data_IF_577606541695
#
_entry.id   IF_577606541695
#
_cell.length_a   1.000
_cell.length_b   1.000
_cell.length_c   1.000
_cell.angle_alpha   90.00
_cell.angle_beta   90.00
_cell.angle_gamma   90.00
#
_symmetry.space_group_name_H-M   'P 1'
#
loop_
_entity.id
_entity.type
_entity.pdbx_description
1 polymer ?
#
# COMPACT_ATOMS: atom_id res chain seq x y z
N UNK A 1 3.25 -8.94 -13.30
CA UNK A 1 1.77 -9.66 -13.97
C UNK A 1 1.34 -9.51 -15.41
N UNK A 2 0.92 -10.97 -15.98
CA UNK A 2 0.82 -10.37 -17.15
C UNK A 2 -0.57 -10.75 -17.27
N UNK A 3 -1.32 -10.16 -17.86
CA UNK A 3 -3.00 -10.62 -18.44
C UNK A 3 -2.99 -10.72 -19.79
N UNK A 4 -3.24 -12.27 -19.96
CA UNK A 4 -3.65 -12.60 -21.50
C UNK A 4 -4.12 -13.35 -21.76
N UNK A 5 -4.88 -13.44 -22.76
CA UNK A 5 -6.42 -14.48 -23.19
C UNK A 5 -5.88 -16.13 -22.91
N UNK A 6 -4.29 -16.04 -23.69
CA UNK A 6 -3.42 -17.37 -23.43
C UNK A 6 -2.60 -17.62 -22.50
N UNK A 7 -2.13 -18.53 -22.25
CA UNK A 7 -0.58 -18.43 -21.10
C UNK A 7 0.56 -18.32 -22.06
N UNK A 8 0.79 -17.51 -21.60
CA UNK A 8 1.92 -17.27 -22.41
C UNK A 8 3.69 -17.84 -22.02
N UNK A 9 4.08 -18.31 -23.04
CA UNK A 9 5.08 -19.01 -23.08
C UNK A 9 6.36 -18.56 -22.51
N UNK A 10 7.63 -19.13 -22.01
CA UNK A 10 9.01 -18.06 -21.91
C UNK A 10 9.57 -18.41 -23.43
N UNK A 11 10.36 -17.48 -23.89
CA UNK A 11 10.81 -16.82 -25.04
C UNK A 11 9.54 -16.08 -26.17
N UNK A 12 8.10 -16.37 -25.63
CA UNK A 12 7.18 -15.38 -26.15
C UNK A 12 7.41 -13.97 -26.54
N UNK A 13 7.72 -13.28 -27.86
CA UNK A 13 7.67 -11.85 -28.29
C UNK A 13 6.43 -11.30 -27.59
N UNK A 14 6.30 -9.81 -26.69
CA UNK A 14 5.34 -9.40 -26.79
C UNK A 14 5.78 -7.78 -27.30
N UNK A 15 4.82 -7.28 -27.77
CA UNK A 15 4.59 -5.63 -28.45
C UNK A 15 3.84 -4.98 -28.15
N UNK A 16 4.54 -3.59 -27.70
CA UNK A 16 3.80 -2.43 -27.02
C UNK A 16 3.71 -1.29 -28.06
N UNK A 17 3.35 -0.10 -28.03
CA UNK A 17 3.57 0.66 -28.72
C UNK A 17 4.60 1.16 -28.79
N UNK A 18 4.85 2.49 -29.47
CA UNK A 18 6.07 2.83 -30.35
C UNK A 18 7.25 1.93 -30.31
N UNK A 19 7.32 0.77 -30.89
CA UNK A 19 7.81 0.01 -31.64
C UNK A 19 8.85 -0.81 -30.31
N UNK A 20 8.24 -0.53 -29.13
CA UNK A 20 8.92 -1.53 -27.74
C UNK A 20 8.39 -3.01 -27.63
N UNK A 21 9.54 -4.03 -27.57
CA UNK A 21 9.07 -5.27 -27.52
C UNK A 21 9.54 -5.56 -26.04
N UNK A 22 8.89 -6.88 -26.10
CA UNK A 22 9.38 -7.69 -24.90
C UNK A 22 9.55 -9.16 -25.07
N UNK A 23 10.26 -9.97 -24.28
CA UNK A 23 10.89 -11.38 -24.35
C UNK A 23 10.68 -12.09 -22.97
N UNK A 24 9.58 -13.26 -23.04
CA UNK A 24 9.62 -13.43 -21.72
C UNK A 24 10.75 -14.48 -21.37
N UNK A 25 11.50 -14.06 -20.33
CA UNK A 25 12.29 -15.06 -19.91
C UNK A 25 12.21 -16.21 -18.66
N UNK A 26 11.32 -15.58 -17.86
CA UNK A 26 11.24 -16.14 -16.77
C UNK A 26 10.01 -16.53 -16.45
N UNK A 27 9.36 -17.14 -15.67
CA UNK A 27 7.56 -17.60 -15.00
C UNK A 27 7.42 -18.17 -13.73
N UNK A 28 6.98 -17.62 -13.27
CA UNK A 28 7.19 -18.28 -11.92
C UNK A 28 4.97 -17.84 -11.57
N UNK A 29 4.32 -18.54 -11.79
CA UNK A 29 2.78 -18.67 -11.88
C UNK A 29 2.30 -17.30 -12.50
N UNK A 30 2.04 -16.31 -12.02
CA UNK A 30 1.61 -15.02 -13.12
C UNK A 30 2.70 -14.17 -12.76
N UNK A 31 3.75 -14.12 -12.15
CA UNK A 31 4.73 -13.42 -12.36
C UNK A 31 5.40 -13.70 -13.83
N UNK A 32 6.02 -12.92 -14.63
CA UNK A 32 7.13 -12.85 -15.62
C UNK A 32 8.56 -12.03 -15.29
N UNK A 33 9.39 -12.78 -15.18
CA UNK A 33 10.87 -11.65 -15.72
C UNK A 33 10.83 -11.59 -17.42
N UNK A 34 10.94 -10.29 -17.89
CA UNK A 34 10.89 -9.72 -19.53
C UNK A 34 12.01 -9.35 -19.65
N UNK A 35 12.41 -9.56 -20.85
CA UNK A 35 13.62 -7.99 -21.01
C UNK A 35 12.87 -7.84 -22.52
N UNK A 36 12.86 -6.12 -21.84
CA UNK A 36 12.49 -5.23 -22.93
C UNK A 36 13.54 -4.48 -24.19
N UNK A 37 13.11 -4.64 -25.18
CA UNK A 37 13.81 -3.70 -26.22
C UNK A 37 12.98 -2.62 -26.35
N UNK A 38 13.75 -1.41 -26.78
CA UNK A 38 13.33 -0.10 -26.92
C UNK A 38 14.18 1.11 -27.42
N UNK A 39 13.78 2.15 -28.23
CA UNK A 39 14.80 2.98 -28.87
C UNK A 39 14.98 4.06 -27.41
N UNK A 40 16.51 4.45 -27.24
CA UNK A 40 16.51 5.12 -26.35
C UNK A 40 16.38 5.06 -24.72
N UNK A 41 16.35 5.41 -23.90
CA UNK A 41 16.46 5.02 -22.11
C UNK A 41 14.85 4.19 -21.87
N UNK A 42 14.85 2.98 -21.69
CA UNK A 42 13.55 2.62 -20.89
C UNK A 42 12.78 3.55 -20.09
N UNK A 43 13.07 3.98 -19.07
CA UNK A 43 12.11 4.74 -18.07
C UNK A 43 11.54 5.47 -18.36
N UNK A 44 12.40 6.54 -19.96
CA UNK A 44 11.73 7.65 -20.35
C UNK A 44 10.32 7.16 -21.13
N UNK A 45 10.65 5.61 -22.31
CA UNK A 45 9.65 5.44 -22.87
C UNK A 45 8.34 4.33 -21.87
N UNK A 46 8.84 3.89 -20.97
CA UNK A 46 7.71 3.34 -20.63
C UNK A 46 6.72 4.34 -19.62
N UNK A 47 7.47 5.88 -19.02
CA UNK A 47 6.53 7.24 -18.66
C UNK A 47 5.64 7.50 -19.97
N UNK A 48 6.40 7.28 -20.78
CA UNK A 48 5.04 7.82 -21.97
C UNK A 48 4.20 6.62 -22.38
N UNK A 49 4.20 5.57 -22.83
CA UNK A 49 3.59 4.36 -22.89
C UNK A 49 2.98 3.77 -21.75
N UNK A 50 3.52 4.04 -20.73
CA UNK A 50 2.77 3.29 -19.40
C UNK A 50 1.32 4.24 -18.65
N UNK A 51 0.85 3.31 -18.06
CA UNK A 51 -0.43 3.25 -17.73
C UNK A 51 -0.73 3.36 -15.79
N UNK A 52 -0.57 4.70 -15.21
CA UNK A 52 -1.52 3.73 -14.22
C UNK A 52 -2.11 2.59 -13.42
N UNK A 53 -1.09 1.82 -12.59
CA UNK A 53 -1.99 0.28 -12.77
C UNK A 53 -3.29 0.96 -11.27
N UNK A 54 -4.33 0.48 -11.53
CA UNK A 54 -5.12 0.76 -10.67
C UNK A 54 -5.57 -0.34 -9.74
N UNK A 55 -6.44 -0.51 -9.21
CA UNK A 55 -6.89 -1.26 -8.19
C UNK A 55 -7.80 -1.96 -9.37
N UNK A 56 -8.47 -3.28 -9.02
CA UNK A 56 -9.51 -4.24 -10.40
C UNK A 56 -10.96 -3.28 -10.01
N UNK A 57 -11.05 -2.89 -8.76
CA UNK A 57 -12.77 -1.95 -8.39
C UNK A 57 -12.62 -0.76 -9.27
N UNK A 58 -11.77 0.29 -9.57
CA UNK A 58 -11.29 1.13 -10.46
C UNK A 58 -12.06 0.67 -11.53
N UNK A 59 -13.29 1.04 -11.90
CA UNK A 59 -13.71 0.70 -13.15
C UNK A 59 -12.96 2.22 -14.32
N UNK A 60 -12.70 2.07 -15.54
CA UNK A 60 -12.44 3.15 -16.07
C UNK A 60 -13.04 2.45 -18.13
N UNK A 61 -13.76 3.87 -18.55
CA UNK A 61 -13.96 3.75 -19.96
C UNK A 61 -12.98 3.55 -20.91
N UNK A 62 -13.16 2.37 -21.28
CA UNK A 62 -11.88 1.71 -22.01
C UNK A 62 -10.79 0.97 -21.30
N UNK A 63 -10.84 0.82 -20.24
CA UNK A 63 -10.12 -0.03 -19.14
C UNK A 63 -8.86 0.68 -19.11
N UNK A 64 -8.60 2.02 -19.41
CA UNK A 64 -7.41 2.19 -19.17
C UNK A 64 -7.39 3.85 -18.13
N UNK A 65 -6.20 4.22 -17.36
CA UNK A 65 -5.89 4.96 -16.59
C UNK A 65 -5.94 6.30 -17.48
N UNK A 66 -6.58 6.97 -16.77
CA UNK A 66 -6.56 8.65 -16.87
C UNK A 66 -5.77 9.36 -16.46
N UNK A 67 -5.30 10.68 -17.67
CA UNK A 67 -4.46 11.34 -16.96
C UNK A 67 -4.47 11.63 -15.79
N UNK A 68 -5.59 12.35 -15.01
CA UNK A 68 -5.99 12.65 -13.49
C UNK A 68 -5.59 11.41 -13.04
N UNK A 69 -6.12 10.07 -13.62
CA UNK A 69 -5.15 8.90 -12.80
C UNK A 69 -3.64 8.88 -11.85
N UNK A 70 -2.95 9.63 -12.90
CA UNK A 70 -1.56 9.81 -13.02
C UNK A 70 -1.14 10.10 -11.78
N UNK A 71 -1.63 11.84 -11.53
CA UNK A 71 -1.74 12.78 -10.76
C UNK A 71 -2.29 12.32 -9.21
N UNK A 72 -3.94 11.89 -9.11
CA UNK A 72 -4.69 11.45 -8.33
C UNK A 72 -4.29 9.98 -7.51
N UNK A 73 -4.11 8.71 -8.28
CA UNK A 73 -3.81 7.54 -7.52
C UNK A 73 -1.58 7.81 -6.93
N UNK A 74 -1.58 9.08 -6.35
CA UNK A 74 -0.62 9.05 -5.72
C UNK A 74 -0.67 10.01 -4.32
N UNK A 75 0.50 9.47 -3.68
CA UNK A 75 0.36 10.60 -2.50
C UNK A 75 0.77 12.08 -2.90
N UNK A 76 0.88 12.87 -1.81
CA UNK A 76 1.85 14.52 -2.88
C UNK A 76 2.99 14.26 -1.88
N UNK A 77 3.51 13.55 -1.27
CA UNK A 77 4.60 13.57 -0.28
C UNK A 77 5.40 12.30 -1.07
N UNK A 78 5.12 11.31 -2.15
CA UNK A 78 5.74 10.41 -2.77
C UNK A 78 7.25 10.78 -3.41
N UNK A 79 8.00 10.53 -2.98
CA UNK A 79 9.40 10.59 -3.62
C UNK A 79 10.23 9.74 -4.43
N UNK A 80 10.03 8.07 -3.62
CA UNK A 80 10.86 7.08 -4.15
C UNK A 80 9.68 6.57 -5.23
N UNK A 81 10.80 6.21 -6.47
CA UNK A 81 9.87 4.93 -7.63
C UNK A 81 9.54 3.39 -7.15
N UNK A 82 8.80 2.99 -8.03
CA UNK A 82 8.56 1.35 -7.74
C UNK A 82 7.83 0.61 -6.78
N UNK A 83 6.64 1.61 -6.76
CA UNK A 83 5.42 0.67 -6.33
C UNK A 83 4.25 0.80 -7.45
N UNK A 84 3.74 -0.60 -7.59
CA UNK A 84 2.55 -0.81 -7.92
C UNK A 84 1.42 -0.53 -7.59
N UNK A 85 0.95 0.11 -6.64
CA UNK A 85 0.15 0.37 -5.67
C UNK A 85 0.83 1.93 -4.58
N UNK A 86 -0.31 2.86 -4.88
CA UNK A 86 -0.19 3.46 -3.76
C UNK A 86 -0.56 3.29 -2.47
N UNK A 87 -0.32 4.02 -1.11
CA UNK A 87 -0.82 3.78 0.05
C UNK A 87 -1.80 4.71 0.24
N UNK A 88 -3.06 4.54 -0.34
CA UNK A 88 -4.40 4.94 -0.56
C UNK A 88 -4.80 5.90 0.76
N UNK A 89 -4.69 5.79 1.64
CA UNK A 89 -4.78 6.73 3.01
C UNK A 89 -4.22 7.61 3.07
N UNK A 90 -2.78 7.80 2.49
CA UNK A 90 -2.03 8.79 1.87
C UNK A 90 -2.62 9.93 1.26
N UNK A 91 -3.85 9.78 0.19
CA UNK A 91 -4.66 11.33 -0.20
C UNK A 91 -5.21 11.90 0.37
N UNK A 92 -5.50 11.69 1.38
CA UNK A 92 -6.04 12.25 1.90
C UNK A 92 -5.39 13.22 2.81
N UNK A 93 -4.28 13.17 2.77
CA UNK A 93 -2.82 14.71 3.07
C UNK A 93 -2.75 15.15 2.26
N UNK A 94 -2.97 16.81 1.98
CA UNK A 94 -2.67 18.10 1.25
C UNK A 94 -1.47 18.65 1.52
N UNK A 95 -0.58 19.19 0.33
CA UNK A 95 0.38 20.02 1.27
C UNK A 95 0.01 21.16 2.74
N UNK A 96 -1.30 21.25 2.01
CA UNK A 96 -1.50 22.70 3.45
C UNK A 96 -1.72 21.64 4.65
N UNK A 97 -2.66 20.48 4.70
CA UNK A 97 -3.07 19.35 5.54
C UNK A 97 -1.46 19.63 6.35
N UNK A 98 -0.72 19.27 5.86
CA UNK A 98 0.52 18.62 6.31
C UNK A 98 1.71 19.65 6.85
N UNK A 99 1.31 21.26 6.35
CA UNK A 99 2.11 22.24 6.71
C UNK A 99 1.50 22.37 7.80
N UNK A 100 0.42 22.33 8.36
CA UNK A 100 -0.43 22.56 9.05
C UNK A 100 -0.61 21.90 10.25
N UNK A 101 0.04 20.76 10.14
CA UNK A 101 0.25 19.75 11.30
C UNK A 101 1.32 20.12 11.64
N UNK A 102 2.32 20.48 11.08
CA UNK A 102 3.73 20.73 11.65
C UNK A 102 3.68 21.73 12.15
N UNK A 103 3.00 23.19 11.90
CA UNK A 103 2.75 24.23 12.65
C UNK A 103 1.86 23.91 13.76
N UNK A 104 1.18 22.44 13.94
CA UNK A 104 0.49 22.06 15.48
C UNK A 104 1.62 21.50 16.30
N UNK A 105 2.84 21.11 15.91
CA UNK A 105 3.96 20.75 16.56
C UNK A 105 3.65 19.28 16.55
N UNK A 106 3.35 18.64 15.12
CA UNK A 106 2.98 17.49 14.75
C UNK A 106 4.56 16.87 14.03
N UNK A 107 5.13 16.00 14.77
CA UNK A 107 6.38 15.50 13.70
C UNK A 107 5.81 14.53 12.59
N UNK A 108 6.15 14.36 11.15
CA UNK A 108 6.00 13.57 10.37
C UNK A 108 7.36 12.46 10.37
N UNK A 109 6.76 11.20 10.07
CA UNK A 109 7.92 10.52 10.00
C UNK A 109 8.03 9.65 9.15
N UNK A 110 8.46 10.12 8.20
CA UNK A 110 8.13 8.88 6.52
C UNK A 110 8.93 7.84 6.60
N UNK A 111 8.10 6.99 5.49
CA UNK A 111 8.32 5.81 5.51
C UNK A 111 8.54 5.13 4.15
N UNK A 112 9.26 4.95 3.19
CA UNK A 112 9.01 4.36 1.91
C UNK A 112 8.62 2.90 1.96
N UNK A 113 7.38 2.83 1.18
CA UNK A 113 6.37 1.76 0.94
C UNK A 113 6.65 1.14 -0.71
N UNK A 114 6.88 0.05 -0.65
CA UNK A 114 6.95 -0.11 -2.72
C UNK A 114 5.76 -1.42 -2.01
N UNK A 115 4.59 -1.13 -2.57
CA UNK A 115 3.27 -1.51 -2.40
C UNK A 115 3.31 -2.44 -3.92
N UNK A 116 2.61 -3.75 -3.45
CA UNK A 116 2.93 -4.41 -4.43
C UNK A 116 1.34 -4.99 -4.54
N UNK A 117 1.05 -5.86 -5.72
CA UNK A 117 -0.54 -5.90 -6.53
C UNK A 117 -1.03 -6.91 -5.57
N UNK A 118 -0.37 -7.65 -4.60
CA UNK A 118 -1.12 -8.35 -3.63
C UNK A 118 -2.29 -7.66 -2.64
N UNK A 119 -1.79 -6.85 -2.33
CA UNK A 119 -2.83 -5.98 -1.34
C UNK A 119 -4.07 -6.06 -1.61
N UNK A 120 -4.57 -6.33 -3.12
CA UNK A 120 -6.07 -6.28 -3.47
C UNK A 120 -6.57 -7.59 -3.63
N UNK A 121 -5.47 -8.57 -3.38
CA UNK A 121 -6.07 -9.98 -3.62
C UNK A 121 -6.98 -10.01 -2.23
N UNK A 122 -8.32 -11.22 -2.67
CA UNK A 122 -9.04 -11.60 -0.93
C UNK A 122 -8.18 -12.43 -0.76
N UNK A 123 -8.80 -13.15 0.86
CA UNK A 123 -7.96 -14.22 1.30
C UNK A 123 -8.96 -15.27 0.62
N UNK A 124 -8.74 -16.38 0.40
CA UNK A 124 -9.08 -17.73 -0.28
C UNK A 124 -9.10 -18.69 0.84
N UNK A 125 -8.19 -18.93 1.60
CA UNK A 125 -8.31 -20.12 2.82
C UNK A 125 -9.52 -19.75 3.68
N UNK A 126 -10.10 -21.02 4.30
CA UNK A 126 -11.39 -20.90 5.20
C UNK A 126 -10.52 -20.66 6.29
N UNK A 127 -9.14 -21.43 6.77
CA UNK A 127 -8.61 -20.92 7.95
C UNK A 127 -7.29 -19.90 7.60
N UNK A 128 -8.03 -18.61 8.25
CA UNK A 128 -6.58 -17.58 8.03
C UNK A 128 -5.51 -17.43 8.74
N UNK A 129 -5.17 -18.56 9.55
CA UNK A 129 -4.03 -18.98 10.32
C UNK A 129 -3.23 -19.69 9.17
N UNK A 130 -3.34 -19.89 7.75
CA UNK A 130 -3.08 -20.59 6.63
C UNK A 130 -2.70 -19.45 5.61
N UNK A 131 -3.04 -18.09 5.48
CA UNK A 131 -3.16 -17.44 4.87
C UNK A 131 -1.40 -17.39 5.03
N UNK A 132 -0.54 -17.13 3.76
CA UNK A 132 0.29 -16.50 4.01
C UNK A 132 0.20 -15.09 2.94
N UNK A 133 0.45 -13.99 4.07
CA UNK A 133 0.66 -12.84 3.26
C UNK A 133 1.97 -12.47 2.26
N UNK A 134 1.52 -11.73 1.39
CA UNK A 134 2.32 -11.36 0.16
C UNK A 134 3.48 -10.73 0.91
N UNK A 135 4.60 -10.34 0.48
CA UNK A 135 5.65 -9.62 1.11
C UNK A 135 5.82 -8.27 0.22
N UNK A 136 5.93 -7.26 1.05
CA UNK A 136 6.12 -6.14 0.14
C UNK A 136 7.52 -5.01 0.85
N UNK A 137 8.24 -4.51 0.02
CA UNK A 137 9.19 -4.04 0.49
C UNK A 137 8.97 -2.66 1.07
N UNK A 138 9.81 -2.57 2.18
CA UNK A 138 10.00 -1.06 2.68
C UNK A 138 11.18 -0.66 2.86
N UNK A 139 11.24 0.63 3.67
CA UNK A 139 12.59 1.39 4.30
C UNK A 139 11.95 2.74 5.04
N UNK A 140 12.82 2.22 6.69
CA UNK A 140 12.60 2.62 7.51
C UNK A 140 13.83 3.57 7.58
N UNK A 141 13.88 4.90 7.20
CA UNK A 141 15.21 5.68 7.54
C UNK A 141 15.58 5.69 9.18
N UNK A 142 16.73 5.98 9.44
CA UNK A 142 17.69 6.19 10.82
C UNK A 142 17.07 7.44 11.51
N UNK A 143 16.56 8.61 10.70
CA UNK A 143 15.61 9.53 11.46
C UNK A 143 14.62 9.71 11.88
N UNK A 144 13.70 8.68 11.17
CA UNK A 144 12.38 7.75 11.07
C UNK A 144 12.56 7.10 12.50
N UNK A 145 13.39 6.24 12.69
CA UNK A 145 13.40 5.21 13.45
C UNK A 145 13.98 6.09 14.64
N UNK A 146 14.54 6.50 14.66
CA UNK A 146 14.99 7.32 16.13
C UNK A 146 13.51 8.49 16.43
N UNK A 147 13.23 8.70 15.95
CA UNK A 147 11.74 9.74 16.13
C UNK A 147 10.87 8.99 16.67
N UNK A 148 10.70 7.91 15.99
CA UNK A 148 9.14 6.81 16.67
C UNK A 148 9.93 6.26 18.20
N UNK A 149 11.28 5.95 18.02
CA UNK A 149 11.59 5.42 19.10
C UNK A 149 11.60 6.88 20.45
N UNK A 150 12.19 7.60 19.93
CA UNK A 150 12.07 8.70 20.86
C UNK A 150 10.21 9.29 21.45
N UNK A 151 9.28 9.57 20.75
CA UNK A 151 8.10 9.61 20.63
C UNK A 151 7.52 8.40 21.70
N UNK A 152 8.01 7.11 21.39
CA UNK A 152 7.72 6.06 22.46
C UNK A 152 7.79 6.43 23.82
N UNK A 153 9.38 6.55 24.17
CA UNK A 153 9.94 7.06 25.35
C UNK A 153 9.26 7.99 25.87
N UNK A 154 9.03 9.10 25.47
CA UNK A 154 8.12 10.45 25.62
C UNK A 154 6.81 10.17 26.03
N UNK A 155 6.20 9.02 25.69
CA UNK A 155 5.08 8.40 25.81
C UNK A 155 4.07 9.48 24.70
N UNK A 156 4.68 9.69 23.58
CA UNK A 156 3.88 10.68 22.59
C UNK A 156 2.84 9.43 21.73
N UNK A 157 1.82 9.74 21.01
CA UNK A 157 1.37 8.80 20.53
C UNK A 157 1.88 8.12 18.88
N UNK A 158 2.18 7.68 18.56
CA UNK A 158 2.47 6.74 16.92
C UNK A 158 1.15 7.63 16.00
N UNK A 159 0.76 7.93 15.48
CA UNK A 159 -0.39 7.80 14.32
C UNK A 159 0.33 7.04 13.43
N UNK A 160 -0.01 6.09 12.12
CA UNK A 160 0.33 5.61 11.38
C UNK A 160 -0.93 5.75 10.26
N UNK A 161 -0.38 6.41 9.19
CA UNK A 161 -1.27 6.38 8.15
C UNK A 161 -1.33 5.39 7.00
N UNK A 162 -2.45 4.54 6.73
CA UNK A 162 -2.43 3.80 5.95
C UNK A 162 -2.10 2.47 6.46
N UNK A 163 -2.89 0.98 6.24
CA UNK A 163 -2.37 -0.38 6.75
C UNK A 163 -1.21 -0.80 6.44
N UNK A 164 -1.00 -0.55 5.62
CA UNK A 164 0.81 -0.97 4.92
C UNK A 164 1.56 -0.48 6.05
N UNK A 165 1.88 1.04 6.45
CA UNK A 165 2.40 1.73 7.66
C UNK A 165 2.07 0.97 8.64
N UNK A 166 1.41 0.86 9.17
CA UNK A 166 0.79 -0.05 10.56
C UNK A 166 1.58 -1.59 10.46
N UNK A 167 1.40 -2.06 8.94
CA UNK A 167 1.92 -3.44 9.13
C UNK A 167 3.69 -3.31 9.46
N UNK A 168 4.05 -2.56 8.80
CA UNK A 168 6.06 -2.12 8.25
C UNK A 168 6.24 -1.79 10.20
N UNK A 169 5.67 -1.01 10.53
CA UNK A 169 6.09 -0.01 12.31
C UNK A 169 5.91 -1.23 12.94
N UNK A 170 4.76 -1.83 12.60
CA UNK A 170 4.89 -3.34 13.73
C UNK A 170 5.53 -4.46 13.70
N UNK A 171 6.10 -4.83 12.28
CA UNK A 171 7.74 -5.71 12.06
C UNK A 171 8.46 -5.07 12.40
N UNK A 172 8.89 -3.85 12.23
CA UNK A 172 10.13 -3.48 12.53
C UNK A 172 10.10 -2.87 14.30
N UNK A 173 9.47 -2.69 14.93
CA UNK A 173 9.62 -2.69 16.29
C UNK A 173 10.34 -3.86 17.01
N UNK A 174 10.78 -3.57 18.14
CA UNK A 174 11.52 -4.45 18.49
C UNK A 174 11.05 -4.98 19.80
N UNK A 175 11.36 -5.80 20.82
CA UNK A 175 11.11 -6.30 21.55
C UNK A 175 10.96 -5.06 22.79
N UNK A 176 12.37 -4.54 22.83
CA UNK A 176 12.74 -3.29 23.57
C UNK A 176 11.87 -2.01 23.64
N UNK A 177 10.75 -2.25 22.66
CA UNK A 177 10.19 -0.91 22.22
C UNK A 177 11.10 -0.08 21.55
N UNK A 178 12.34 -0.11 21.15
CA UNK A 178 12.72 0.41 20.03
C UNK A 178 12.50 0.55 18.50
N UNK A 179 12.72 1.41 17.92
CA UNK A 179 12.27 1.14 16.37
C UNK A 179 13.83 1.12 15.49
N UNK A 180 14.09 -0.13 14.60
CA UNK A 180 15.49 0.16 14.15
C UNK A 180 15.33 0.69 12.59
N UNK A 181 16.33 1.24 12.06
CA UNK A 181 16.17 1.64 10.77
C UNK A 181 16.53 -0.01 10.00
N UNK A 182 15.24 -0.14 9.00
CA UNK A 182 14.83 -1.26 8.43
C UNK A 182 15.16 -1.70 7.40
N UNK A 183 15.29 -2.03 6.14
CA UNK A 183 14.94 -1.87 4.33
C UNK A 183 14.72 -3.58 4.24
N UNK A 184 13.51 -3.88 3.48
CA UNK A 184 13.78 -5.29 3.51
C UNK A 184 12.43 -5.56 3.21
N UNK A 185 11.61 -6.95 2.67
CA UNK A 185 10.47 -7.51 2.85
C UNK A 185 10.23 -7.57 4.24
N UNK A 186 8.36 -6.82 4.21
CA UNK A 186 7.58 -7.36 5.31
C UNK A 186 6.67 -8.38 4.80
N UNK A 187 6.30 -9.27 5.40
CA UNK A 187 5.25 -10.34 4.74
C UNK A 187 4.81 -10.25 6.67
N UNK A 188 4.32 -10.02 7.39
CA UNK A 188 3.77 -9.43 8.83
C UNK A 188 2.37 -9.64 8.52
N UNK A 189 1.73 -10.99 8.38
CA UNK A 189 -0.20 -11.05 8.83
C UNK A 189 -0.73 -10.63 9.87
N UNK A 190 -1.67 -9.88 10.44
CA UNK A 190 -1.91 -9.19 11.07
C UNK A 190 -3.55 -9.33 11.35
N UNK A 191 -4.18 -10.12 12.37
CA UNK A 191 -5.49 -10.40 12.00
C UNK A 191 -5.77 -10.39 13.90
N UNK A 192 -7.28 -10.68 13.60
CA UNK A 192 -7.72 -10.50 15.46
C UNK A 192 -6.90 -11.01 16.83
N UNK A 193 -6.48 -10.77 17.65
CA UNK A 193 -5.11 -11.42 18.74
C UNK A 193 -4.01 -10.49 18.49
N UNK A 194 -3.90 -9.83 17.53
CA UNK A 194 -2.56 -9.49 17.42
C UNK A 194 -2.59 -8.56 18.14
N UNK A 195 -1.43 -8.03 19.11
CA UNK A 195 -0.72 -6.63 20.21
C UNK A 195 -0.27 -6.01 19.24
N UNK A 196 -0.73 -4.87 19.46
CA UNK A 196 -0.21 -3.86 18.92
C UNK A 196 0.93 -3.14 19.71
N UNK A 197 2.47 -2.46 18.62
CA UNK A 197 3.27 -2.10 19.90
C UNK A 197 3.99 -0.84 19.74
N UNK A 198 3.86 -0.49 18.00
CA UNK A 198 4.35 0.48 17.41
C UNK A 198 3.10 1.36 17.26
N UNK A 199 2.41 1.18 17.11
CA UNK A 199 1.15 2.43 16.65
C UNK A 199 0.08 1.88 17.46
N UNK A 200 -0.65 3.69 18.22
CA UNK A 200 -1.66 3.71 18.99
C UNK A 200 -2.42 4.45 18.31
N UNK A 201 -2.54 4.85 17.05
CA UNK A 201 -3.69 5.04 16.03
C UNK A 201 -3.36 5.28 14.69
N UNK A 202 -4.79 5.01 13.86
CA UNK A 202 -4.37 4.98 12.13
C UNK A 202 -5.41 5.78 11.80
N UNK A 203 -4.98 6.14 10.63
CA UNK A 203 -5.65 6.67 9.34
C UNK A 203 -5.97 5.58 8.14
N UNK A 204 -7.16 5.36 7.82
CA UNK A 204 -6.90 4.15 6.61
C UNK A 204 -8.81 4.24 6.12
N UNK A 205 -8.74 4.05 4.71
CA UNK A 205 -9.79 3.94 4.07
C UNK A 205 -10.44 3.02 4.27
N UNK A 206 -11.93 2.77 4.15
CA UNK A 206 -13.10 1.74 4.22
C UNK A 206 -12.35 0.86 3.53
N UNK A 207 -12.09 -0.56 3.41
CA UNK A 207 -11.60 -1.77 2.74
C UNK A 207 -12.48 -2.61 2.44
N UNK A 208 -12.28 -3.38 1.59
CA UNK A 208 -12.64 -4.88 0.86
C UNK A 208 -13.27 -5.50 1.74
N UNK A 209 -14.77 -6.38 1.97
CA UNK A 209 -14.66 -7.49 2.50
C UNK A 209 -13.57 -8.68 1.99
N UNK A 210 -13.18 -9.21 3.07
CA UNK A 210 -12.59 -10.60 3.28
C UNK A 210 -10.81 -10.57 2.36
N UNK A 211 -10.63 -9.03 2.72
CA UNK A 211 -9.33 -8.36 2.96
C UNK A 211 -8.31 -8.76 3.96
N UNK A 212 -6.97 -8.71 3.85
CA UNK A 212 -6.17 -8.75 4.85
C UNK A 212 -6.23 -7.31 6.08
N UNK A 213 -6.32 -6.76 5.02
CA UNK A 213 -6.50 -4.75 5.59
C UNK A 213 -7.60 -4.67 6.08
N UNK A 214 -8.75 -5.22 6.10
CA UNK A 214 -10.39 -5.16 7.07
C UNK A 214 -9.71 -6.27 8.18
N UNK A 215 -8.53 -7.55 8.06
CA UNK A 215 -8.69 -8.29 9.43
C UNK A 215 -7.57 -7.00 9.74
N UNK A 216 -6.72 -6.58 9.74
CA UNK A 216 -6.02 -5.71 10.32
C UNK A 216 -6.71 -4.74 10.85
N UNK A 217 -7.41 -3.93 10.56
CA UNK A 217 -8.67 -2.83 11.36
C UNK A 217 -9.33 -3.64 12.04
N UNK A 218 -9.97 -4.40 12.17
CA UNK A 218 -10.71 -5.36 12.95
C UNK A 218 -9.96 -6.18 14.40
N UNK A 219 -8.25 -6.43 14.10
CA UNK A 219 -7.39 -6.30 14.79
C UNK A 219 -7.43 -5.28 16.09
N UNK A 220 -7.50 -3.92 15.37
CA UNK A 220 -7.28 -2.57 15.73
C UNK A 220 -7.84 -1.99 16.79
N UNK A 221 -9.05 -1.83 15.83
CA UNK A 221 -10.62 -1.64 16.41
C UNK A 221 -11.07 -2.48 17.32
N UNK A 222 -10.92 -3.66 17.36
CA UNK A 222 -11.93 -4.57 17.52
C UNK A 222 -13.20 -5.03 16.20
N UNK A 223 -13.55 -6.20 16.14
CA UNK A 223 -14.83 -6.29 15.28
C UNK A 223 -15.83 -6.18 15.52
N UNK A 224 -16.63 -6.26 16.35
CA UNK A 224 -17.86 -5.39 16.58
C UNK A 224 -17.48 -3.70 16.10
N UNK A 225 -16.59 -3.02 16.77
CA UNK A 225 -16.81 -1.59 16.54
C UNK A 225 -16.47 -1.16 14.78
N UNK A 226 -15.66 -1.85 14.58
CA UNK A 226 -15.66 -1.81 12.90
C UNK A 226 -16.43 -2.40 11.97
N UNK A 227 -17.33 -3.12 12.46
CA UNK A 227 -18.47 -3.49 11.83
C UNK A 227 -19.76 -2.29 12.06
N UNK A 228 -19.71 -1.92 13.22
CA UNK A 228 -20.90 -0.92 13.27
C UNK A 228 -20.73 0.60 13.32
N UNK A 229 -19.57 1.14 12.79
CA UNK A 229 -18.37 2.09 12.13
C UNK A 229 -18.88 1.39 10.33
N UNK A 230 -18.35 0.60 9.98
CA UNK A 230 -19.09 0.56 8.07
C UNK A 230 -20.36 0.69 8.50
N UNK A 231 -21.52 0.32 8.97
CA UNK A 231 -22.76 0.64 8.95
C UNK A 231 -23.56 1.76 8.86
N UNK A 232 -22.71 2.47 9.85
CA UNK A 232 -23.07 3.97 10.13
C UNK A 232 -22.02 4.28 8.80
N UNK A 233 -21.13 4.52 8.26
CA UNK A 233 -20.82 4.98 7.07
C UNK A 233 -21.71 4.69 6.01
N UNK A 234 -22.08 3.34 5.71
CA UNK A 234 -22.93 3.32 4.62
C UNK A 234 -24.16 4.37 4.58
N UNK A 235 -24.97 4.03 6.13
CA UNK A 235 -25.93 4.93 6.30
C UNK A 235 -25.83 6.64 5.83
N UNK A 236 -25.06 7.16 6.57
CA UNK A 236 -24.07 8.32 5.98
C UNK A 236 -23.94 8.47 4.96
N UNK A 237 -24.14 7.54 3.46
CA UNK A 237 -22.99 7.88 2.40
C UNK A 237 -21.92 7.83 1.96
N UNK A 238 -20.98 7.31 3.02
CA UNK A 238 -19.50 7.76 2.91
C UNK A 238 -19.40 6.72 1.78
N UNK A 239 -18.16 7.11 0.96
CA UNK A 239 -17.42 6.14 -0.31
C UNK A 239 -16.51 5.54 0.34
N UNK A 240 -16.04 4.52 -0.38
CA UNK A 240 -15.51 3.08 -0.05
C UNK A 240 -13.83 3.40 -0.96
N UNK A 241 -13.20 2.42 -0.61
CA UNK A 241 -11.81 2.23 -0.65
C UNK A 241 -10.99 3.27 -1.35
N UNK A 242 -10.04 3.07 -2.62
CA UNK A 242 -9.20 3.95 -2.59
C UNK A 242 -9.57 5.41 -2.67
N UNK A 243 -10.28 5.63 -3.64
CA UNK A 243 -10.70 6.95 -3.67
C UNK A 243 -11.72 7.73 -2.45
N UNK A 244 -12.22 6.55 -1.65
CA UNK A 244 -13.52 6.64 -0.91
C UNK A 244 -12.89 7.84 0.31
N UNK A 245 -13.91 7.88 1.21
CA UNK A 245 -13.25 9.05 2.64
C UNK A 245 -12.50 7.57 3.37
N UNK A 246 -11.74 8.48 4.93
CA UNK A 246 -11.08 7.47 5.81
C UNK A 246 -11.89 7.84 7.24
N UNK A 247 -11.36 6.62 7.90
CA UNK A 247 -11.52 6.53 9.32
C UNK A 247 -10.23 6.76 9.87
N UNK A 248 -10.06 7.60 11.28
CA UNK A 248 -9.33 8.06 12.11
C UNK A 248 -9.73 7.00 13.35
N UNK A 249 -8.83 6.02 13.84
CA UNK A 249 -8.90 5.12 14.93
C UNK A 249 -8.06 5.07 15.67
N UNK A 250 -8.59 5.67 17.51
CA UNK A 250 -7.44 5.83 18.21
C UNK A 250 -8.32 5.04 19.43
#
# INVERSE_FOLDING_TARGET
ILKSSKRTRIGARLVFPEGVTAQVLERDDTIYRLSFSCEGEFRSVLHRIGQTPLPPYIKRDGNHATQDDRTSYQTVYASQKGAIAAPTAGFHFTETLIRRLRDKGLTLAPITLHVGYGTFLPVRVQDIRTHRMHSEWFSIPEETAETITRARQEGRRVVAVGTTSVRTLEFAMGEDNTMKPMTGPCDLFIYPGYRFRAVDAMITNFHLPKSTLLMLVSAFAGRNNLLAAYQAAIKETYRFYSYGDAMFIA
#
